data_IF_688934958414
#
_entry.id   IF_688934958414
#
_cell.length_a   1.000
_cell.length_b   1.000
_cell.length_c   1.000
_cell.angle_alpha   90.00
_cell.angle_beta   90.00
_cell.angle_gamma   90.00
#
_symmetry.space_group_name_H-M   'P 1'
#
loop_
_entity.id
_entity.type
_entity.pdbx_description
1 polymer ?
#
# COMPACT_ATOMS: atom_id res chain seq x y z
N UNK A 1 -5.66 11.49 0.61
CA UNK A 1 -6.33 10.38 0.28
C UNK A 1 -6.92 10.05 -0.35
N UNK A 2 -8.35 10.25 -0.65
CA UNK A 2 -9.01 10.66 -1.50
C UNK A 2 -9.15 10.37 -3.05
N UNK A 3 -8.20 11.12 -3.24
CA UNK A 3 -7.58 11.17 -4.81
C UNK A 3 -6.35 9.99 -5.24
N UNK A 4 -5.66 10.51 -4.36
CA UNK A 4 -4.31 9.70 -4.82
C UNK A 4 -3.37 9.66 -3.51
N UNK A 5 -2.75 7.82 -3.19
CA UNK A 5 -1.93 7.78 -1.92
C UNK A 5 -3.00 6.27 -1.25
N UNK A 6 -2.75 6.12 -0.06
CA UNK A 6 -2.64 5.26 0.57
C UNK A 6 -3.53 5.80 2.06
N UNK A 7 -2.55 6.35 2.34
CA UNK A 7 -3.27 7.83 3.50
C UNK A 7 -2.10 9.31 3.46
N UNK A 8 -2.48 10.01 4.02
CA UNK A 8 -1.90 11.28 3.75
C UNK A 8 -0.45 11.08 4.04
N UNK A 9 0.24 10.04 4.61
CA UNK A 9 1.80 10.14 5.03
C UNK A 9 2.34 9.57 3.47
N UNK A 10 1.22 8.74 2.76
CA UNK A 10 1.83 8.52 1.29
C UNK A 10 2.18 9.87 0.32
N UNK A 11 2.75 10.37 0.53
CA UNK A 11 3.29 11.65 -0.39
C UNK A 11 4.48 11.02 -1.82
N UNK A 12 3.24 11.47 -2.97
CA UNK A 12 3.96 11.18 -4.24
C UNK A 12 4.31 12.74 -5.19
N UNK A 13 5.89 12.83 -5.30
CA UNK A 13 6.56 13.61 -6.31
C UNK A 13 6.16 13.25 -7.62
N UNK A 14 5.83 13.96 -8.54
CA UNK A 14 5.86 14.00 -9.90
C UNK A 14 6.48 14.89 -10.66
N UNK A 15 7.73 14.18 -11.25
CA UNK A 15 8.40 15.59 -12.47
C UNK A 15 7.83 15.21 -13.98
N UNK A 16 7.24 16.21 -14.37
CA UNK A 16 6.72 15.90 -16.03
C UNK A 16 8.45 15.92 -17.08
N UNK A 17 8.70 15.26 -17.99
CA UNK A 17 9.47 14.75 -18.77
C UNK A 17 9.66 15.34 -19.90
N UNK A 18 10.25 17.11 -20.22
CA UNK A 18 9.99 17.01 -21.49
C UNK A 18 11.12 16.73 -22.72
N UNK A 19 10.62 16.34 -23.83
CA UNK A 19 11.72 16.31 -24.72
C UNK A 19 11.47 17.21 -26.00
N UNK A 20 12.76 17.91 -26.20
CA UNK A 20 12.12 18.84 -27.41
C UNK A 20 11.31 19.86 -27.45
N UNK A 21 11.02 20.39 -26.15
CA UNK A 21 9.50 21.00 -26.29
C UNK A 21 7.99 20.09 -25.57
N UNK A 22 8.18 19.08 -26.09
CA UNK A 22 7.21 18.10 -25.76
C UNK A 22 7.13 17.65 -24.55
N UNK A 23 5.80 17.06 -23.82
CA UNK A 23 5.53 16.67 -22.64
C UNK A 23 5.42 14.94 -23.36
N UNK A 24 6.50 14.31 -22.99
CA UNK A 24 7.09 12.70 -23.03
C UNK A 24 5.71 11.83 -21.99
N UNK A 25 6.20 12.50 -20.85
CA UNK A 25 5.90 11.99 -19.36
C UNK A 25 5.70 12.15 -18.32
N UNK A 26 6.22 11.38 -17.19
CA UNK A 26 6.42 11.65 -15.85
C UNK A 26 7.20 10.80 -15.38
N UNK A 27 7.85 11.21 -14.43
CA UNK A 27 9.07 10.00 -13.25
C UNK A 27 7.94 9.95 -12.10
N UNK A 28 7.83 9.70 -11.07
CA UNK A 28 6.81 9.72 -10.02
C UNK A 28 8.19 9.18 -8.66
N UNK A 29 7.98 9.88 -7.55
CA UNK A 29 8.41 8.98 -6.69
C UNK A 29 7.46 8.86 -5.09
N UNK A 30 7.06 7.64 -4.52
CA UNK A 30 6.20 7.78 -3.41
C UNK A 30 7.39 7.88 -2.30
N UNK A 31 6.99 8.33 -1.37
CA UNK A 31 7.21 7.78 0.06
C UNK A 31 6.76 8.09 1.04
N UNK A 32 6.09 7.72 2.57
CA UNK A 32 5.56 7.58 3.30
C UNK A 32 6.46 8.42 4.10
N UNK A 33 6.06 9.67 4.58
CA UNK A 33 6.89 10.87 6.11
C UNK A 33 5.97 9.93 6.59
N UNK A 34 7.09 9.91 7.84
CA UNK A 34 6.37 9.90 9.48
C UNK A 34 5.65 10.00 9.51
N UNK A 35 6.08 11.38 9.87
CA UNK A 35 4.49 12.59 10.43
C UNK A 35 3.96 13.82 9.58
N UNK A 36 2.81 14.14 9.28
CA UNK A 36 2.28 14.63 8.73
C UNK A 36 1.40 15.70 9.19
N UNK A 37 1.55 16.10 10.62
CA UNK A 37 0.81 16.81 11.65
C UNK A 37 -0.48 16.52 11.73
N UNK A 38 -0.95 15.51 11.90
CA UNK A 38 -1.76 14.41 12.70
C UNK A 38 -2.28 15.04 13.49
N UNK A 39 -3.20 14.59 14.28
CA UNK A 39 -3.65 15.11 15.75
C UNK A 39 -2.85 14.40 16.66
N UNK A 40 -2.13 13.13 16.63
CA UNK A 40 -1.28 12.27 17.13
C UNK A 40 -0.09 12.40 16.63
N UNK A 41 1.07 12.26 16.98
CA UNK A 41 2.56 12.13 16.85
C UNK A 41 2.41 10.78 15.69
N UNK A 42 2.63 10.80 14.56
CA UNK A 42 3.10 9.69 13.68
C UNK A 42 1.37 9.51 13.05
N UNK A 43 1.07 8.61 13.51
CA UNK A 43 -0.32 8.45 12.90
C UNK A 43 -1.39 8.49 14.20
N UNK A 44 -3.04 8.76 13.74
CA UNK A 44 -3.61 8.72 14.52
C UNK A 44 -4.48 7.44 14.15
N UNK A 45 -5.30 6.76 15.20
CA UNK A 45 -5.93 5.42 15.13
C UNK A 45 -7.18 5.71 15.78
N UNK A 46 -7.92 6.88 16.13
CA UNK A 46 -9.11 7.56 16.65
C UNK A 46 -9.98 8.74 15.97
N UNK A 47 -9.41 8.91 14.78
CA UNK A 47 -9.77 10.13 13.98
C UNK A 47 -11.02 9.75 13.90
N UNK A 48 -12.19 10.80 13.23
CA UNK A 48 -13.45 10.99 13.08
C UNK A 48 -13.52 11.44 11.78
N UNK A 49 -12.32 12.46 11.32
CA UNK A 49 -12.82 13.42 10.26
C UNK A 49 -11.06 13.24 9.76
N UNK A 50 -11.06 13.21 8.27
CA UNK A 50 -9.66 13.47 7.70
C UNK A 50 -8.85 14.46 8.21
N UNK A 51 -9.25 15.55 8.81
CA UNK A 51 -8.44 17.18 9.42
C UNK A 51 -7.79 16.82 10.55
N UNK A 52 -8.20 15.51 11.19
CA UNK A 52 -7.83 15.42 12.59
C UNK A 52 -6.18 13.96 11.93
N UNK A 53 -6.24 14.05 10.44
CA UNK A 53 -5.13 12.95 10.28
C UNK A 53 -3.77 13.60 9.43
N UNK A 54 -3.95 15.31 9.37
CA UNK A 54 -2.96 16.06 9.38
C UNK A 54 -3.14 16.98 8.39
N UNK A 55 -1.77 17.71 7.63
CA UNK A 55 -1.56 17.99 6.17
C UNK A 55 -1.97 17.54 5.34
N UNK A 56 -3.19 18.25 4.74
CA UNK A 56 -3.45 17.65 3.55
C UNK A 56 -3.11 18.42 2.18
N UNK A 57 -2.32 18.03 1.29
CA UNK A 57 -1.53 19.03 0.24
C UNK A 57 -2.59 18.41 -1.14
N UNK A 58 -3.28 19.55 -2.05
CA UNK A 58 -3.37 19.19 -3.32
C UNK A 58 -2.12 19.53 -4.12
N UNK A 59 -2.53 18.49 -5.54
CA UNK A 59 -1.59 18.87 -6.59
C UNK A 59 -0.74 20.31 -6.20
N UNK A 60 0.78 20.59 -6.10
CA UNK A 60 1.01 21.52 -5.29
C UNK A 60 2.45 21.91 -6.06
N UNK A 61 3.41 22.76 -6.54
CA UNK A 61 4.55 22.81 -7.05
C UNK A 61 5.17 23.03 -5.95
N UNK A 62 5.92 22.25 -5.85
CA UNK A 62 6.98 21.72 -4.81
C UNK A 62 8.50 22.35 -5.39
N UNK A 63 8.71 22.75 -6.43
CA UNK A 63 9.77 22.98 -7.09
C UNK A 63 9.40 23.11 -8.93
N UNK A 64 10.45 24.43 -9.01
CA UNK A 64 10.21 25.49 -10.30
C UNK A 64 11.60 25.70 -10.72
N UNK A 65 11.97 24.91 -11.97
CA UNK A 65 13.22 25.66 -12.44
C UNK A 65 14.34 24.63 -11.72
N UNK A 66 13.92 23.92 -10.76
CA UNK A 66 14.88 22.78 -10.60
C UNK A 66 15.36 23.69 -9.32
N UNK A 67 14.78 24.23 -8.65
CA UNK A 67 14.75 25.03 -7.49
C UNK A 67 13.58 24.53 -6.21
N UNK A 68 13.82 24.62 -5.35
CA UNK A 68 12.89 24.07 -4.02
C UNK A 68 11.81 25.64 -3.98
N UNK A 69 10.52 25.75 -4.14
CA UNK A 69 10.14 26.17 -4.04
C UNK A 69 9.43 26.72 -1.85
N UNK A 70 10.17 27.25 -1.40
CA UNK A 70 10.81 27.81 -0.05
C UNK A 70 9.22 28.02 0.60
N UNK A 71 8.05 28.74 -0.46
CA UNK A 71 6.46 29.22 0.56
C UNK A 71 6.07 27.63 0.85
N UNK A 72 6.59 26.73 -0.16
CA UNK A 72 5.43 25.68 -0.29
C UNK A 72 6.38 24.42 1.44
N UNK A 73 7.66 24.71 1.09
CA UNK A 73 8.69 23.96 2.36
C UNK A 73 8.26 24.50 3.74
N UNK A 74 8.08 25.90 4.00
CA UNK A 74 7.71 26.62 5.06
C UNK A 74 6.10 26.20 5.70
N UNK A 75 5.61 26.27 4.75
CA UNK A 75 4.05 25.36 5.45
C UNK A 75 4.04 24.10 5.51
N UNK A 76 4.87 23.42 4.92
CA UNK A 76 4.96 21.73 4.95
C UNK A 76 5.93 21.59 6.67
N UNK A 77 6.80 22.33 6.47
CA UNK A 77 8.23 22.16 7.97
C UNK A 77 7.13 22.93 8.79
N UNK A 78 6.29 23.71 9.27
CA UNK A 78 5.43 24.59 10.13
C UNK A 78 4.47 23.35 10.73
N UNK A 79 3.89 22.41 9.73
CA UNK A 79 2.94 21.41 9.79
C UNK A 79 3.25 20.04 10.12
N UNK A 80 4.88 19.74 10.91
CA UNK A 80 5.07 18.86 10.77
C UNK A 80 6.20 18.81 12.20
N UNK A 81 5.93 17.20 13.12
CA UNK A 81 6.65 17.60 14.27
C UNK A 81 8.05 16.66 14.18
N UNK A 82 8.48 16.62 12.62
CA UNK A 82 9.95 16.01 12.10
C UNK A 82 10.32 16.70 10.80
N UNK A 83 10.58 18.36 10.94
CA UNK A 83 10.53 18.80 9.54
C UNK A 83 12.01 18.29 9.15
N UNK A 84 13.21 18.14 9.91
CA UNK A 84 14.12 18.02 9.07
C UNK A 84 14.26 16.57 8.36
N UNK A 85 13.22 15.34 8.79
CA UNK A 85 13.34 14.57 7.89
C UNK A 85 12.18 14.54 6.89
N UNK A 86 11.09 15.32 6.61
CA UNK A 86 10.03 14.80 5.92
C UNK A 86 10.76 15.95 4.96
N UNK A 87 11.31 16.89 5.30
CA UNK A 87 12.08 18.04 4.20
C UNK A 87 12.81 16.83 3.62
N UNK A 88 14.04 16.44 4.35
CA UNK A 88 14.82 15.27 3.84
C UNK A 88 13.84 14.11 2.59
N UNK A 89 12.94 13.27 2.74
CA UNK A 89 12.32 13.16 2.18
C UNK A 89 12.04 13.49 0.70
N UNK A 90 11.29 14.91 0.95
CA UNK A 90 10.81 15.36 -0.46
C UNK A 90 12.20 15.74 -0.91
N UNK A 91 13.34 16.40 -0.61
CA UNK A 91 14.34 16.30 -1.36
C UNK A 91 14.81 15.23 -2.02
N UNK A 92 15.03 13.73 -1.17
CA UNK A 92 14.98 13.04 -1.95
C UNK A 92 13.81 12.17 -3.02
N UNK A 93 12.58 12.85 -3.10
CA UNK A 93 11.74 12.00 -3.35
C UNK A 93 12.29 13.13 -4.63
N UNK A 94 12.05 14.45 -5.02
CA UNK A 94 12.67 15.51 -5.96
C UNK A 94 14.13 14.61 -7.07
N UNK A 95 15.29 14.63 -6.16
CA UNK A 95 16.35 13.78 -6.61
C UNK A 95 16.00 12.54 -7.20
N UNK A 96 14.91 11.65 -6.77
CA UNK A 96 15.10 10.31 -7.67
C UNK A 96 14.31 10.77 -8.60
N UNK A 97 13.13 11.49 -8.69
CA UNK A 97 12.08 11.71 -10.06
C UNK A 97 13.07 12.93 -11.05
N UNK A 98 13.82 13.65 -10.74
CA UNK A 98 15.20 14.09 -11.95
C UNK A 98 16.27 12.81 -12.07
N UNK A 99 16.77 11.89 -11.31
CA UNK A 99 17.25 10.76 -12.39
C UNK A 99 16.36 10.05 -13.38
N UNK A 100 15.18 10.08 -12.58
CA UNK A 100 14.76 8.99 -13.56
C UNK A 100 14.42 9.36 -14.85
N UNK A 101 13.84 11.26 -14.76
CA UNK A 101 13.64 12.05 -16.10
C UNK A 101 15.00 12.34 -16.75
N UNK A 102 16.00 12.12 -16.72
CA UNK A 102 17.45 12.33 -16.97
C UNK A 102 17.30 10.99 -17.99
N UNK A 103 17.26 9.83 -17.32
CA UNK A 103 17.56 8.47 -17.77
C UNK A 103 16.44 8.13 -18.84
N UNK A 104 15.31 8.86 -19.17
CA UNK A 104 14.32 8.82 -20.29
C UNK A 104 14.81 9.47 -21.03
N UNK A 105 15.37 10.74 -20.71
CA UNK A 105 15.90 11.60 -22.26
C UNK A 105 17.12 11.43 -22.76
N UNK A 106 18.12 10.15 -21.97
CA UNK A 106 19.01 9.91 -22.52
C UNK A 106 18.17 8.49 -23.50
N UNK A 107 17.63 7.86 -23.29
CA UNK A 107 17.07 6.70 -23.87
C UNK A 107 16.38 7.55 -25.22
N UNK A 108 15.66 8.96 -24.96
CA UNK A 108 14.79 9.15 -26.09
C UNK A 108 15.98 10.03 -27.22
N UNK A 109 16.92 10.50 -26.71
CA UNK A 109 18.13 10.83 -27.34
C UNK A 109 18.73 9.91 -28.10
N UNK A 110 18.94 8.88 -27.75
CA UNK A 110 19.60 7.76 -28.52
C UNK A 110 18.86 6.62 -29.54
N UNK A 111 17.71 6.63 -29.22
CA UNK A 111 16.68 5.54 -29.80
C UNK A 111 15.51 6.19 -30.75
N UNK A 112 15.57 7.69 -30.21
CA UNK A 112 14.15 8.20 -31.14
C UNK A 112 13.01 8.29 -30.28
N UNK A 113 12.16 9.21 -30.16
CA UNK A 113 10.55 9.03 -29.16
C UNK A 113 9.91 7.81 -30.01
N UNK A 114 9.73 7.33 -31.02
CA UNK A 114 8.93 6.20 -31.78
C UNK A 114 9.92 4.77 -31.68
N UNK A 115 10.71 5.02 -31.61
CA UNK A 115 11.42 3.46 -31.15
C UNK A 115 10.89 3.32 -29.94
N UNK A 116 10.87 4.33 -28.46
CA UNK A 116 11.15 4.73 -27.38
C UNK A 116 9.65 3.58 -26.69
N UNK A 117 8.37 4.81 -27.82
CA UNK A 117 7.07 4.34 -27.73
C UNK A 117 6.99 2.84 -28.22
N UNK A 118 7.12 2.79 -29.47
CA UNK A 118 7.10 1.21 -29.72
C UNK A 118 7.28 -0.14 -29.09
N UNK A 119 8.91 0.30 -28.38
CA UNK A 119 9.21 -0.63 -27.22
C UNK A 119 8.28 -0.88 -26.30
N UNK A 120 7.53 0.40 -25.67
CA UNK A 120 6.86 0.39 -24.54
C UNK A 120 5.33 -0.42 -24.82
N UNK A 121 5.31 -0.05 -26.00
CA UNK A 121 3.75 -0.49 -26.11
C UNK A 121 3.85 -2.18 -26.47
N UNK A 122 4.82 -2.74 -26.53
CA UNK A 122 5.25 -4.44 -26.93
C UNK A 122 5.75 -4.79 -25.54
N UNK A 123 6.15 -4.14 -24.84
CA UNK A 123 6.11 -4.30 -23.37
C UNK A 123 5.28 -4.58 -22.62
N UNK A 124 4.04 -3.64 -22.66
CA UNK A 124 2.77 -3.65 -22.61
C UNK A 124 2.02 -4.58 -22.58
N UNK A 125 1.77 -5.03 -24.40
CA UNK A 125 1.01 -5.82 -25.01
C UNK A 125 1.35 -7.10 -24.40
N UNK A 126 2.55 -7.59 -24.47
CA UNK A 126 3.22 -8.81 -23.97
C UNK A 126 2.86 -8.75 -22.12
N UNK A 127 2.70 -8.16 -21.43
CA UNK A 127 2.32 -8.33 -19.81
C UNK A 127 0.79 -8.82 -19.91
N UNK A 128 0.39 -7.86 -21.01
CA UNK A 128 -1.66 -8.18 -21.23
C UNK A 128 -1.22 -9.58 -21.26
N UNK A 129 -0.85 -10.13 -22.77
CA UNK A 129 -0.94 -11.15 -22.89
C UNK A 129 -0.43 -12.42 -21.71
N UNK A 130 0.31 -12.34 -20.53
CA UNK A 130 0.94 -13.15 -19.83
C UNK A 130 -0.47 -13.50 -18.94
N UNK A 131 -0.98 -11.87 -18.22
CA UNK A 131 -1.96 -12.35 -17.53
C UNK A 131 -3.46 -12.38 -18.14
N UNK A 132 -4.14 -12.43 -19.70
CA UNK A 132 -5.00 -13.08 -20.20
C UNK A 132 -4.68 -14.55 -20.26
N UNK A 133 -3.27 -14.99 -20.83
CA UNK A 133 -3.11 -16.49 -20.66
C UNK A 133 -3.47 -17.08 -19.11
N UNK A 134 -2.89 -16.46 -18.18
CA UNK A 134 -3.19 -16.75 -16.51
C UNK A 134 -4.27 -16.77 -16.39
N UNK A 135 -5.32 -15.69 -16.75
CA UNK A 135 -7.03 -16.19 -17.00
C UNK A 135 -7.42 -17.00 -17.35
N UNK A 136 -7.23 -17.37 -18.59
CA UNK A 136 -7.72 -17.91 -19.34
C UNK A 136 -7.23 -19.59 -19.00
N UNK A 137 -6.71 -20.06 -18.00
CA UNK A 137 -6.60 -20.84 -17.45
C UNK A 137 -7.40 -21.56 -16.08
N UNK A 138 -8.33 -20.34 -16.12
CA UNK A 138 -9.98 -20.32 -14.71
C UNK A 138 -10.96 -20.62 -15.54
N UNK A 139 -11.52 -21.20 -15.30
CA UNK A 139 -12.86 -21.80 -15.69
C UNK A 139 -13.97 -20.92 -15.69
N UNK A 140 -14.63 -20.52 -16.86
CA UNK A 140 -15.63 -19.49 -16.33
C UNK A 140 -16.59 -19.45 -15.57
N UNK A 141 -16.89 -18.14 -14.97
CA UNK A 141 -18.20 -18.72 -14.16
C UNK A 141 -18.10 -16.58 -13.00
N UNK A 142 -19.12 -17.76 -11.97
CA UNK A 142 -19.23 -16.50 -11.05
C UNK A 142 -18.33 -17.43 -9.94
N UNK A 143 -17.38 -16.59 -8.71
CA UNK A 143 -16.60 -17.35 -7.88
C UNK A 143 -17.29 -15.80 -6.48
N UNK A 144 -17.05 -16.53 -5.37
CA UNK A 144 -17.51 -15.41 -4.24
C UNK A 144 -16.61 -15.82 -2.97
N UNK A 145 -16.64 -14.74 -1.93
CA UNK A 145 -15.85 -14.79 -1.17
C UNK A 145 -16.52 -13.55 0.20
N UNK A 146 -16.83 -13.64 1.68
CA UNK A 146 -16.94 -12.85 1.68
C UNK A 146 -15.79 -12.94 3.45
N UNK A 147 -15.97 -11.63 4.90
CA UNK A 147 -14.99 -10.97 5.71
C UNK A 147 -15.32 -10.14 5.94
N UNK A 148 -14.78 -10.00 7.45
CA UNK A 148 -15.43 -9.13 7.60
C UNK A 148 -13.64 -7.81 8.49
N UNK A 149 -13.66 -6.98 8.68
CA UNK A 149 -13.12 -6.13 9.40
C UNK A 149 -13.62 -5.86 11.14
N UNK A 150 -12.76 -6.33 12.02
CA UNK A 150 -13.71 -6.26 13.35
C UNK A 150 -14.05 -5.16 14.00
N UNK A 151 -13.67 -4.17 13.39
CA UNK A 151 -13.77 -2.82 14.50
C UNK A 151 -13.35 -1.04 13.07
N UNK A 152 -13.78 -0.63 13.60
CA UNK A 152 -12.98 0.93 13.05
C UNK A 152 -12.29 1.47 13.42
N UNK A 153 -11.81 1.36 15.00
CA UNK A 153 -11.33 2.12 15.78
C UNK A 153 -11.92 2.93 17.31
N UNK A 154 -12.63 3.18 16.77
CA UNK A 154 -14.11 3.62 17.64
C UNK A 154 -15.33 2.76 18.32
N UNK A 155 -15.71 1.48 17.73
CA UNK A 155 -16.75 0.48 18.06
C UNK A 155 -17.60 0.29 17.47
N UNK A 156 -17.66 0.05 16.32
CA UNK A 156 -18.43 0.14 15.18
C UNK A 156 -18.21 -0.85 14.42
N UNK A 157 -18.01 -1.70 14.68
CA UNK A 157 -17.86 -2.90 13.61
C UNK A 157 -18.47 -4.21 14.11
N UNK A 158 -19.08 -5.18 13.35
CA UNK A 158 -17.91 -5.57 12.56
C UNK A 158 -18.11 -4.94 11.20
N UNK A 159 -17.82 -4.62 10.66
CA UNK A 159 -17.53 -3.97 8.56
C UNK A 159 -17.49 -5.06 7.74
N UNK A 160 -18.59 -5.36 7.25
CA UNK A 160 -18.59 -6.51 6.00
C UNK A 160 -18.19 -5.86 4.57
N UNK A 161 -17.40 -7.23 4.49
CA UNK A 161 -17.16 -7.13 2.52
C UNK A 161 -17.56 -8.42 1.88
N UNK A 162 -18.09 -8.11 0.92
CA UNK A 162 -18.27 -9.49 -0.10
C UNK A 162 -18.04 -8.67 -1.02
N UNK A 163 -16.73 -9.91 -1.60
CA UNK A 163 -16.55 -10.03 -3.08
C UNK A 163 -17.16 -11.06 -3.65
N UNK A 164 -17.69 -10.57 -5.11
CA UNK A 164 -17.91 -11.23 -6.07
C UNK A 164 -16.63 -10.93 -7.00
N UNK A 165 -16.61 -12.38 -7.80
CA UNK A 165 -15.45 -12.28 -8.87
C UNK A 165 -16.18 -12.98 -10.17
N UNK A 166 -16.49 -12.89 -11.40
CA UNK A 166 -16.53 -12.82 -12.69
C UNK A 166 -15.51 -12.98 -13.39
N UNK A 167 -15.17 -14.11 -13.78
CA UNK A 167 -14.25 -14.64 -15.26
C UNK A 167 -14.99 -14.60 -16.45
N UNK A 168 -14.41 -14.17 -17.51
CA UNK A 168 -15.09 -14.87 -18.84
C UNK A 168 -14.29 -14.60 -19.81
N UNK A 169 -13.92 -15.79 -20.38
CA UNK A 169 -12.69 -15.78 -20.79
C UNK A 169 -11.18 -15.38 -20.32
N UNK A 170 -10.88 -14.26 -21.19
CA UNK A 170 -9.52 -13.33 -20.39
C UNK A 170 -9.98 -12.47 -19.92
N UNK A 171 -11.02 -12.05 -19.27
CA UNK A 171 -11.07 -10.72 -18.51
C UNK A 171 -11.70 -11.16 -17.40
N UNK A 172 -11.52 -10.40 -16.29
CA UNK A 172 -12.32 -10.63 -14.71
C UNK A 172 -12.48 -9.36 -14.01
N UNK A 173 -13.66 -9.72 -13.68
CA UNK A 173 -14.33 -8.33 -12.85
C UNK A 173 -14.60 -8.66 -11.33
N UNK A 174 -13.86 -7.82 -10.48
CA UNK A 174 -14.21 -7.78 -9.46
C UNK A 174 -15.23 -7.27 -8.58
N UNK A 175 -16.23 -7.55 -8.10
CA UNK A 175 -17.10 -6.53 -7.88
C UNK A 175 -17.42 -6.53 -5.45
N UNK A 176 -16.80 -5.51 -5.27
CA UNK A 176 -17.42 -5.44 -3.84
C UNK A 176 -18.52 -4.00 -3.06
N UNK A 177 -19.08 -3.94 -4.69
CA UNK A 177 -20.29 -3.04 -4.79
C UNK A 177 -21.29 -3.27 -3.09
N UNK A 178 -21.14 -4.35 -2.57
CA UNK A 178 -21.84 -4.88 -1.11
C UNK A 178 -21.17 -4.69 -0.41
N UNK A 179 -19.69 -3.65 -0.13
CA UNK A 179 -19.06 -3.75 1.24
C UNK A 179 -19.90 -2.32 2.16
N UNK A 180 -19.68 -2.59 3.12
CA UNK A 180 -20.56 -1.88 4.69
C UNK A 180 -20.48 -0.43 4.05
N UNK A 181 -21.60 0.11 4.67
CA UNK A 181 -21.33 2.59 4.62
C UNK A 181 -19.94 2.52 5.12
N UNK A 182 -19.39 3.77 4.63
CA UNK A 182 -18.52 4.20 5.32
C UNK A 182 -18.34 4.70 7.35
N UNK A 183 -17.27 4.29 7.77
CA UNK A 183 -17.12 3.74 8.99
C UNK A 183 -16.85 5.38 9.69
N UNK A 184 -16.97 5.82 10.68
CA UNK A 184 -16.97 7.19 11.97
C UNK A 184 -14.92 7.08 11.82
N UNK A 185 -14.69 5.73 11.87
CA UNK A 185 -13.38 5.86 12.48
C UNK A 185 -12.38 5.36 11.08
N UNK A 186 -11.11 5.46 11.31
CA UNK A 186 -10.01 5.41 10.33
C UNK A 186 -9.84 4.70 9.26
N UNK A 187 -10.73 3.61 9.60
CA UNK A 187 -10.70 2.14 8.99
C UNK A 187 -10.47 2.83 6.95
N UNK A 188 -11.35 3.71 6.98
CA UNK A 188 -11.96 3.79 5.87
C UNK A 188 -10.65 3.86 4.64
N UNK A 189 -10.97 3.58 3.53
CA UNK A 189 -10.01 3.61 1.90
C UNK A 189 -10.92 4.26 1.03
N UNK A 190 -10.56 5.05 0.04
CA UNK A 190 -10.46 5.96 -1.06
C UNK A 190 -10.63 4.83 -2.20
N UNK A 191 -11.68 5.54 -3.10
CA UNK A 191 -11.63 4.47 -4.56
C UNK A 191 -10.31 3.77 -5.23
N UNK A 192 -9.27 4.79 -5.20
CA UNK A 192 -8.50 4.25 -5.64
C UNK A 192 -7.28 3.71 -4.96
N UNK A 193 -7.18 3.22 -3.64
CA UNK A 193 -7.15 2.21 -2.85
C UNK A 193 -7.62 0.86 -2.81
N UNK A 194 -9.12 1.12 -3.15
CA UNK A 194 -9.68 -0.19 -3.09
C UNK A 194 -9.57 -1.06 -4.55
N UNK A 195 -9.45 -0.09 -5.40
CA UNK A 195 -8.65 -0.66 -7.07
C UNK A 195 -7.62 -1.21 -6.72
N UNK A 196 -6.57 -0.55 -6.29
CA UNK A 196 -4.85 -0.86 -6.20
C UNK A 196 -4.76 -2.00 -5.36
N UNK A 197 -5.66 -2.66 -4.07
CA UNK A 197 -5.87 -3.78 -3.01
C UNK A 197 -6.25 -4.95 -4.13
N UNK A 198 -7.03 -4.41 -5.25
CA UNK A 198 -8.14 -5.40 -6.21
C UNK A 198 -6.49 -5.82 -7.09
N UNK A 199 -5.80 -5.03 -7.44
CA UNK A 199 -4.25 -5.07 -8.50
C UNK A 199 -3.78 -5.40 -7.88
N UNK A 200 -3.29 -5.78 -6.56
CA UNK A 200 -2.11 -6.12 -5.83
C UNK A 200 -2.53 -7.78 -5.49
N UNK A 201 -3.70 -7.79 -5.12
CA UNK A 201 -4.22 -9.49 -5.31
C UNK A 201 -4.14 -10.29 -6.37
N UNK A 202 -5.03 -9.28 -7.72
CA UNK A 202 -4.88 -9.79 -9.11
C UNK A 202 -3.10 -10.21 -9.14
N UNK A 203 -2.30 -9.55 -9.10
CA UNK A 203 -1.18 -9.82 -9.31
C UNK A 203 -0.09 -11.15 -8.92
N UNK A 204 -0.91 -11.09 -7.39
CA UNK A 204 -0.19 -12.61 -6.45
C UNK A 204 -0.61 -13.50 -7.11
N UNK A 205 -1.96 -13.69 -7.58
CA UNK A 205 -2.61 -14.68 -8.95
C UNK A 205 -2.02 -14.76 -9.81
N UNK A 206 -1.88 -13.95 -10.85
CA UNK A 206 -1.72 -13.36 -12.09
C UNK A 206 -0.40 -12.93 -12.70
N UNK A 207 0.56 -14.10 -13.34
CA UNK A 207 1.14 -13.46 -13.65
C UNK A 207 2.65 -13.06 -12.26
N UNK A 208 2.40 -13.29 -11.32
CA UNK A 208 3.06 -13.05 -10.20
C UNK A 208 4.69 -12.82 -10.16
N UNK A 209 5.23 -13.50 -11.72
CA UNK A 209 6.83 -13.10 -11.78
C UNK A 209 7.22 -12.51 -12.92
N UNK A 210 6.02 -11.39 -13.15
CA UNK A 210 6.34 -10.58 -14.01
C UNK A 210 6.30 -8.91 -13.41
N UNK A 211 6.88 -8.07 -13.81
CA UNK A 211 6.87 -6.60 -13.59
C UNK A 211 5.64 -6.35 -13.92
N UNK A 212 5.41 -5.44 -13.03
CA UNK A 212 3.92 -4.41 -13.27
C UNK A 212 4.36 -3.04 -14.11
N UNK A 213 3.47 -2.99 -15.37
CA UNK A 213 3.41 -2.32 -16.44
C UNK A 213 2.25 -1.26 -16.66
N UNK A 214 2.35 -0.24 -17.92
CA UNK A 214 0.99 0.09 -18.48
C UNK A 214 0.31 -0.94 -19.07
N UNK A 215 1.06 -2.49 -19.74
CA UNK A 215 0.26 -3.57 -19.86
C UNK A 215 -1.05 -4.33 -18.97
N UNK A 216 -0.40 -4.04 -17.65
CA UNK A 216 -1.55 -4.97 -16.76
C UNK A 216 -2.59 -4.21 -16.00
N UNK A 217 -3.57 -5.15 -15.64
CA UNK A 217 -4.58 -5.28 -15.22
C UNK A 217 -5.99 -4.09 -16.25
N UNK A 218 -5.23 -4.33 -17.70
CA UNK A 218 -6.22 -4.03 -18.81
C UNK A 218 -7.16 -5.05 -18.82
N UNK A 219 -6.81 -6.40 -18.31
CA UNK A 219 -8.28 -7.57 -18.59
C UNK A 219 -8.63 -7.17 -17.01
N UNK A 220 -8.54 -6.38 -16.25
CA UNK A 220 -9.31 -6.79 -14.62
C UNK A 220 -10.36 -5.35 -14.61
N UNK A 221 -11.56 -5.72 -14.45
CA UNK A 221 -12.38 -4.28 -14.00
C UNK A 221 -12.41 -4.14 -12.69
N UNK A 222 -12.87 -3.35 -11.43
CA UNK A 222 -13.30 -3.09 -10.24
C UNK A 222 -15.01 -2.84 -9.77
N UNK A 223 -15.89 -3.32 -9.39
CA UNK A 223 -16.46 -2.36 -9.16
C UNK A 223 -16.69 -2.06 -7.56
N UNK A 224 -17.26 -0.75 -7.66
CA UNK A 224 -17.07 -0.55 -5.62
C UNK A 224 -18.42 0.81 -5.68
N UNK A 225 -18.86 0.51 -4.71
CA UNK A 225 -19.76 1.69 -4.35
C UNK A 225 -19.28 3.29 -3.63
N UNK A 226 -19.70 4.55 -4.45
CA UNK A 226 -19.44 5.58 -3.49
C UNK A 226 -20.14 5.81 -2.39
N UNK A 227 -19.25 6.23 -1.00
CA UNK A 227 -19.92 6.29 0.46
C UNK A 227 -19.65 4.89 0.88
N UNK A 228 -19.27 3.71 0.50
CA UNK A 228 -18.96 2.78 1.41
C UNK A 228 -17.62 2.97 1.85
N UNK A 229 -17.25 1.89 3.32
CA UNK A 229 -15.80 2.44 3.62
C UNK A 229 -14.50 1.91 2.48
N UNK A 230 -15.45 1.29 1.41
CA UNK A 230 -14.10 1.22 0.42
C UNK A 230 -14.22 1.81 -0.83
N UNK A 231 -14.48 3.27 -0.46
CA UNK A 231 -15.18 4.03 -1.13
C UNK A 231 -15.47 5.66 -1.17
N UNK A 232 -14.79 5.55 0.24
CA UNK A 232 -15.42 7.48 0.87
C UNK A 232 -15.13 7.99 0.54
N UNK A 233 -16.04 8.73 1.14
CA UNK A 233 -16.13 10.35 1.07
C UNK A 233 -15.68 11.32 1.93
N UNK A 234 -15.10 12.41 1.60
CA UNK A 234 -15.24 13.47 3.25
C UNK A 234 -16.42 13.69 3.50
N UNK A 235 -15.98 14.06 4.97
CA UNK A 235 -15.09 13.64 5.30
C UNK A 235 -14.63 12.98 6.18
N UNK A 236 -14.38 11.58 5.72
CA UNK A 236 -14.26 10.71 6.23
C UNK A 236 -12.81 9.99 6.36
N UNK A 237 -12.18 9.83 7.43
CA UNK A 237 -10.97 9.20 7.66
C UNK A 237 -10.38 8.56 7.25
N UNK A 238 -9.05 7.94 6.81
CA UNK A 238 -8.64 6.98 6.12
C UNK A 238 -7.21 6.74 6.74
N UNK A 239 -6.81 6.83 7.48
CA UNK A 239 -5.68 6.66 8.35
C UNK A 239 -5.27 5.39 7.94
N UNK A 240 -6.31 4.56 8.48
CA UNK A 240 -5.25 2.96 9.09
C UNK A 240 -6.28 2.11 7.49
N UNK A 241 -5.54 1.76 6.68
CA UNK A 241 -5.80 1.09 5.50
C UNK A 241 -5.27 -0.31 5.50
N UNK A 242 -4.51 -0.50 6.64
CA UNK A 242 -3.92 -1.91 6.58
C UNK A 242 -4.75 -3.21 6.28
N UNK A 243 -5.60 -3.26 7.46
CA UNK A 243 -7.12 -4.64 7.20
C UNK A 243 -7.83 -4.64 6.31
N UNK A 244 -8.72 -2.90 6.15
CA UNK A 244 -9.41 -3.04 5.03
C UNK A 244 -8.40 -3.79 3.13
N UNK A 245 -7.38 -3.17 3.11
CA UNK A 245 -6.48 -3.24 2.00
C UNK A 245 -6.21 -5.16 1.67
N UNK A 246 -6.14 -5.22 3.08
CA UNK A 246 -5.75 -6.82 3.41
C UNK A 246 -6.47 -7.91 3.12
N UNK A 247 -7.78 -7.81 3.64
CA UNK A 247 -8.90 -8.23 3.56
C UNK A 247 -9.55 -8.32 2.41
N UNK A 248 -9.35 -7.31 1.29
CA UNK A 248 -9.57 -7.29 -0.12
C UNK A 248 -8.95 -8.16 -1.18
N UNK A 249 -7.76 -8.52 -0.72
CA UNK A 249 -6.62 -9.24 -1.18
C UNK A 249 -6.62 -10.87 -0.97
N UNK A 250 -7.11 -11.34 0.41
CA UNK A 250 -7.58 -12.73 0.64
C UNK A 250 -8.86 -12.83 0.11
N UNK A 251 -9.79 -12.13 0.08
CA UNK A 251 -11.12 -12.60 -0.55
C UNK A 251 -11.08 -12.86 -2.15
N UNK A 252 -9.86 -12.30 -2.46
CA UNK A 252 -9.68 -12.81 -4.00
C UNK A 252 -9.13 -13.90 -3.74
N UNK A 253 -8.18 -14.58 -3.62
CA UNK A 253 -7.52 -15.58 -2.99
C UNK A 253 -8.44 -16.62 -2.73
N UNK A 254 -9.84 -16.07 -1.64
CA UNK A 254 -10.57 -17.03 -0.90
C UNK A 254 -11.66 -17.33 -2.30
N UNK A 255 -11.70 -16.43 -2.69
CA UNK A 255 -12.69 -16.89 -4.17
C UNK A 255 -12.53 -17.53 -4.84
N UNK A 256 -11.22 -17.59 -5.45
CA UNK A 256 -10.64 -18.27 -6.53
C UNK A 256 -9.98 -19.32 -6.00
N UNK A 257 -10.29 -20.09 -4.77
CA UNK A 257 -9.49 -21.11 -4.30
C UNK A 257 -9.63 -22.52 -4.16
N UNK A 258 -10.95 -22.93 -5.30
CA UNK A 258 -11.24 -23.90 -5.31
C UNK A 258 -11.17 -23.89 -6.93
N UNK A 259 -10.98 -22.30 -7.84
CA UNK A 259 -10.50 -22.70 -9.26
C UNK A 259 -9.32 -23.00 -9.50
N UNK A 260 -8.21 -22.41 -8.55
CA UNK A 260 -6.92 -22.67 -8.96
C UNK A 260 -6.43 -22.95 -7.73
N UNK A 261 -6.62 -24.48 -7.25
CA UNK A 261 -5.98 -24.79 -5.79
C UNK A 261 -4.28 -24.63 -5.61
N UNK A 262 -3.69 -24.89 -6.63
CA UNK A 262 -1.93 -24.96 -6.54
C UNK A 262 -1.62 -23.90 -6.30
N UNK A 263 -2.49 -22.66 -6.65
CA UNK A 263 -1.63 -21.23 -7.12
C UNK A 263 -2.43 -20.24 -6.18
N UNK A 264 -3.37 -20.71 -5.09
CA UNK A 264 -3.78 -19.88 -4.11
C UNK A 264 -2.51 -20.23 -2.00
N UNK A 265 -2.58 -19.25 -1.66
CA UNK A 265 -2.48 -19.32 -0.30
C UNK A 265 -3.37 -19.28 0.57
N UNK A 266 -3.10 -19.48 2.04
CA UNK A 266 -4.92 -18.91 2.80
C UNK A 266 -4.22 -17.48 3.18
N UNK A 267 -4.70 -16.92 4.07
CA UNK A 267 -4.81 -15.23 4.88
C UNK A 267 -3.53 -15.38 5.29
N UNK A 268 -2.51 -14.30 5.22
CA UNK A 268 -1.96 -13.75 6.32
C UNK A 268 -2.59 -13.61 7.57
N UNK A 269 -1.79 -13.02 8.38
CA UNK A 269 -2.09 -12.24 9.60
C UNK A 269 -3.09 -10.90 9.58
N UNK A 270 -3.24 -10.49 8.31
CA UNK A 270 -4.68 -9.35 8.22
C UNK A 270 -4.65 -8.06 8.47
N UNK A 271 -3.06 -8.07 8.95
CA UNK A 271 -2.75 -6.21 9.58
C UNK A 271 -1.45 -6.48 9.11
N UNK A 272 -1.20 -4.96 9.12
CA UNK A 272 0.44 -4.91 9.63
C UNK A 272 1.02 -4.96 11.11
N UNK A 273 -0.29 -4.68 12.09
CA UNK A 273 -0.05 -4.46 13.49
C UNK A 273 1.28 -3.75 13.18
N UNK A 274 0.94 -2.26 13.02
CA UNK A 274 1.90 -0.81 13.37
C UNK A 274 2.11 -0.94 14.91
N UNK A 275 2.93 -0.84 15.17
CA UNK A 275 3.38 -0.46 16.72
C UNK A 275 3.84 1.07 16.64
N UNK A 276 3.72 2.06 17.07
CA UNK A 276 3.92 3.42 16.98
C UNK A 276 4.35 3.94 18.64
N UNK A 277 5.47 4.14 19.02
CA UNK A 277 6.29 5.29 20.27
C UNK A 277 6.52 6.15 19.46
N UNK A 278 5.68 7.55 20.31
CA UNK A 278 6.76 8.50 20.53
C UNK A 278 6.70 9.30 22.06
N UNK A 279 8.18 9.97 21.94
CA UNK A 279 8.08 10.80 23.12
C UNK A 279 9.01 11.54 23.03
N UNK A 280 9.89 12.13 24.18
CA UNK A 280 11.04 13.01 24.54
C UNK A 280 12.05 12.33 24.08
N UNK A 281 13.40 12.43 23.77
CA UNK A 281 13.93 11.09 23.78
C UNK A 281 15.72 12.00 24.33
N UNK A 282 15.94 11.91 25.58
CA UNK A 282 16.79 12.32 26.90
C UNK A 282 17.78 12.37 26.78
N UNK A 283 18.03 12.03 25.54
CA UNK A 283 19.46 12.58 24.57
C UNK A 283 19.74 13.89 24.11
N UNK A 284 19.01 14.30 23.85
CA UNK A 284 18.91 15.68 22.81
C UNK A 284 17.45 16.58 23.21
N UNK A 285 16.58 15.97 23.92
CA UNK A 285 15.29 16.61 24.45
C UNK A 285 14.55 16.94 23.25
N UNK A 286 14.61 16.37 22.33
CA UNK A 286 13.73 16.28 20.68
C UNK A 286 12.82 15.40 20.86
N UNK A 287 12.01 15.48 19.96
CA UNK A 287 10.32 14.29 20.06
C UNK A 287 11.36 13.03 19.19
N UNK A 288 11.03 11.83 19.54
CA UNK A 288 10.88 10.78 18.95
C UNK A 288 9.54 10.64 18.49
N UNK A 289 9.61 9.67 16.63
CA UNK A 289 8.72 8.95 16.69
C UNK A 289 8.68 7.39 15.90
N UNK A 290 8.85 6.38 16.68
CA UNK A 290 8.97 5.07 16.06
C UNK A 290 7.85 4.40 15.12
N UNK A 291 8.46 3.66 14.43
CA UNK A 291 7.10 3.47 13.77
C UNK A 291 7.34 1.96 13.14
N UNK A 292 7.00 1.06 13.73
CA UNK A 292 7.27 -0.36 13.30
C UNK A 292 6.24 -1.08 12.50
N UNK A 293 6.18 -1.20 11.63
CA UNK A 293 5.24 -2.86 11.01
C UNK A 293 5.65 -3.99 11.49
N UNK A 294 5.13 -4.37 11.76
CA UNK A 294 5.49 -6.06 12.55
C UNK A 294 5.24 -6.78 11.62
N UNK A 295 6.98 -7.96 11.18
CA UNK A 295 5.95 -9.60 10.61
C UNK A 295 5.35 -10.07 11.82
N UNK A 296 4.53 -10.89 10.64
CA UNK A 296 3.22 -12.31 11.01
C UNK A 296 3.55 -13.67 10.40
N UNK A 297 2.48 -14.24 10.71
CA UNK A 297 2.39 -15.46 9.83
C UNK A 297 1.83 -15.34 8.72
N UNK A 298 2.02 -16.43 7.75
CA UNK A 298 1.91 -16.19 6.36
C UNK A 298 0.43 -17.49 6.60
N UNK A 299 -0.20 -17.49 5.43
CA UNK A 299 -1.08 -18.75 5.16
C UNK A 299 -0.31 -19.68 4.75
N UNK A 300 -0.55 -20.72 5.11
CA UNK A 300 -0.62 -21.74 4.52
C UNK A 300 -0.82 -22.22 3.07
N UNK A 301 -0.13 -23.07 2.29
CA UNK A 301 -0.37 -23.44 1.07
C UNK A 301 -0.60 -24.88 0.45
N UNK A 302 -1.05 -25.63 -0.59
CA UNK A 302 -0.99 -26.88 -1.08
C UNK A 302 0.58 -27.51 -1.32
N UNK A 303 0.74 -28.61 -0.33
CA UNK A 303 2.22 -29.08 -0.21
C UNK A 303 3.51 -28.12 0.90
N UNK A 304 2.72 -26.84 1.47
CA UNK A 304 3.79 -26.42 2.39
C UNK A 304 2.88 -25.69 3.82
N UNK A 305 3.88 -25.82 4.53
CA UNK A 305 3.15 -24.63 5.62
C UNK A 305 3.46 -23.19 5.47
N UNK A 306 2.71 -22.53 6.25
CA UNK A 306 3.03 -20.88 6.11
C UNK A 306 3.99 -20.58 6.71
N UNK A 307 4.46 -19.37 6.11
CA UNK A 307 6.21 -18.56 6.34
C UNK A 307 5.76 -18.13 7.78
N UNK A 308 6.54 -18.30 9.08
CA UNK A 308 6.55 -17.38 10.01
C UNK A 308 7.58 -15.68 10.18
N UNK A 309 7.29 -15.53 10.35
CA UNK A 309 7.62 -13.86 10.62
C UNK A 309 8.36 -13.41 9.64
N UNK A 310 7.43 -12.97 8.64
CA UNK A 310 7.08 -11.98 7.16
C UNK A 310 6.15 -11.38 7.37
N UNK A 311 7.20 -9.96 6.42
CA UNK A 311 5.93 -9.13 6.51
C UNK A 311 4.68 -9.22 5.65
N UNK A 312 3.09 -8.34 6.13
CA UNK A 312 2.23 -8.88 5.46
C UNK A 312 2.03 -8.67 3.71
N UNK A 313 1.52 -8.65 3.10
CA UNK A 313 1.21 -8.72 1.95
C UNK A 313 0.55 -7.51 1.36
N UNK A 314 0.29 -6.33 2.18
CA UNK A 314 0.07 -4.66 1.82
C UNK A 314 1.24 -3.98 1.87
N UNK A 315 2.18 -4.72 2.88
CA UNK A 315 3.60 -3.45 3.20
C UNK A 315 4.49 -4.04 2.21
N UNK A 316 4.56 -4.91 1.06
CA UNK A 316 4.97 -5.24 0.22
C UNK A 316 6.16 -5.11 0.33
N UNK A 317 7.80 -4.75 -0.28
CA UNK A 317 8.95 -5.19 0.17
C UNK A 317 9.53 -4.68 1.52
N UNK A 318 8.80 -3.94 2.60
CA UNK A 318 8.98 -3.44 3.76
C UNK A 318 9.91 -4.43 4.77
N UNK A 319 10.82 -4.37 5.11
CA UNK A 319 11.56 -5.25 5.66
C UNK A 319 11.69 -4.50 7.36
N UNK A 320 12.22 -5.45 8.10
CA UNK A 320 12.03 -5.16 9.87
C UNK A 320 13.22 -4.51 10.44
N UNK A 321 12.35 -3.39 11.20
CA UNK A 321 13.80 -2.65 12.25
C UNK A 321 14.80 -3.69 12.64
N UNK A 322 15.76 -3.79 12.81
CA UNK A 322 17.05 -4.33 13.07
C UNK A 322 17.28 -4.00 14.42
N UNK A 323 16.88 -4.77 15.61
CA UNK A 323 17.35 -4.44 17.12
C UNK A 323 18.18 -3.25 17.34
N UNK A 324 19.58 -3.73 16.87
CA UNK A 324 20.72 -2.20 17.12
C UNK A 324 20.33 -1.23 16.39
N UNK A 325 19.29 -0.96 15.14
CA UNK A 325 19.17 0.24 14.44
C UNK A 325 17.85 0.83 15.73
N UNK A 326 17.16 -0.04 16.61
CA UNK A 326 16.02 0.52 16.95
C UNK A 326 16.41 1.11 18.51
N UNK A 327 17.11 0.31 19.32
CA UNK A 327 17.90 0.48 20.39
C UNK A 327 18.98 2.14 20.47
N UNK A 328 19.48 2.42 19.09
CA UNK A 328 20.41 3.31 18.37
C UNK A 328 19.74 4.60 18.23
N UNK A 329 18.48 4.39 17.53
CA UNK A 329 17.98 5.81 16.69
C UNK A 329 16.68 6.24 18.25
N UNK A 330 15.92 5.08 18.53
CA UNK A 330 15.20 5.39 19.64
C UNK A 330 15.44 5.12 21.08
N UNK A 331 15.23 6.02 22.06
CA UNK A 331 15.34 5.72 23.31
C UNK A 331 14.69 4.61 24.05
N UNK A 332 14.43 3.49 23.22
CA UNK A 332 14.03 2.11 23.53
C UNK A 332 14.72 1.34 23.61
N UNK A 333 14.53 0.04 24.66
CA UNK A 333 15.17 -0.96 24.32
C UNK A 333 14.67 -2.01 24.06
N UNK A 334 15.01 -2.95 23.19
CA UNK A 334 14.24 -4.65 22.57
C UNK A 334 14.49 -5.38 23.86
N UNK A 335 13.25 -5.85 24.97
CA UNK A 335 13.71 -6.75 25.86
C UNK A 335 13.81 -8.43 25.55
N UNK A 336 12.73 -8.60 24.28
CA UNK A 336 12.46 -9.97 23.84
C UNK A 336 12.18 -9.94 22.69
N UNK A 337 12.64 -10.59 21.30
CA UNK A 337 11.98 -10.60 19.93
C UNK A 337 12.59 -11.92 19.46
N UNK A 338 10.93 -12.83 19.31
CA UNK A 338 10.89 -14.32 19.37
C UNK A 338 9.78 -14.87 18.47
N UNK A 339 9.38 -15.99 17.81
CA UNK A 339 8.27 -16.88 17.29
C UNK A 339 7.46 -16.84 18.67
N UNK A 340 6.42 -16.41 18.37
CA UNK A 340 5.15 -16.69 19.53
C UNK A 340 4.77 -18.01 18.90
N UNK A 341 4.93 -19.30 19.46
CA UNK A 341 4.50 -20.35 19.69
C UNK A 341 3.41 -20.65 19.40
N UNK A 342 2.69 -21.54 18.54
CA UNK A 342 1.71 -22.29 18.71
C UNK A 342 0.42 -21.04 18.01
N UNK A 343 1.21 -20.15 17.80
CA UNK A 343 0.25 -18.79 17.10
C UNK A 343 0.01 -19.07 15.82
N UNK A 344 0.24 -20.02 15.11
CA UNK A 344 -0.58 -20.43 13.41
C UNK A 344 -1.53 -20.92 13.60
N UNK A 345 -2.31 -20.55 12.28
CA UNK A 345 -3.45 -21.40 12.09
C UNK A 345 -3.51 -22.75 11.80
N UNK A 346 -4.38 -23.44 12.74
CA UNK A 346 -4.08 -25.32 12.66
C UNK A 346 -5.01 -25.13 10.88
N UNK A 347 -3.43 -26.72 10.28
CA UNK A 347 -4.84 -27.11 9.04
C UNK A 347 -3.72 -28.31 8.66
N UNK A 348 -3.99 -29.10 8.09
CA UNK A 348 -2.94 -30.20 7.37
C UNK A 348 -1.77 -29.47 6.87
N UNK A 349 -1.66 -28.27 6.59
CA UNK A 349 -0.54 -27.38 6.66
C UNK A 349 -0.87 -26.30 7.37
N UNK A 350 0.06 -25.87 8.44
CA UNK A 350 -0.40 -24.93 9.67
C UNK A 350 0.23 -23.86 8.98
N UNK A 351 -0.60 -22.72 9.18
CA UNK A 351 0.07 -21.33 9.08
C UNK A 351 0.89 -20.92 9.75
N UNK A 352 2.09 -19.90 9.22
CA UNK A 352 3.17 -19.49 10.02
C UNK A 352 2.91 -18.74 11.15
N UNK A 353 3.97 -19.17 12.21
CA UNK A 353 4.19 -18.27 13.58
C UNK A 353 4.24 -16.71 13.62
N UNK A 354 3.22 -16.27 14.29
CA UNK A 354 3.95 -14.31 14.54
C UNK A 354 4.77 -14.49 15.34
N UNK A 355 4.92 -12.88 16.14
CA UNK A 355 5.98 -12.98 17.03
C UNK A 355 5.48 -12.56 17.96
N UNK A 356 6.57 -12.55 19.13
CA UNK A 356 6.35 -11.62 20.70
C UNK A 356 7.49 -10.80 20.50
N UNK A 357 7.21 -9.52 20.59
CA UNK A 357 8.39 -8.27 20.78
C UNK A 357 8.23 -7.70 21.78
N UNK A 358 9.10 -7.23 22.70
CA UNK A 358 8.84 -6.72 23.68
C UNK A 358 9.84 -5.39 24.38
N UNK A 359 9.51 -4.45 25.31
CA UNK A 359 10.04 -2.84 24.54
C UNK A 359 10.07 -2.60 26.16
N UNK A 360 11.64 -1.78 26.95
CA UNK A 360 11.42 -0.86 27.68
C UNK A 360 11.75 0.56 27.72
#
# INVERSE_FOLDING_TARGET
TYVVGTHLNDVSVYAPIFFRGELFGFAVSRAHWLDIGGKDPGQSFDSTEIFQEGLRLPPTRVAIGGEINHDVVDVIEANTRLPKGVIGDLKAQIAAAYVGSRRVIELLDKYGVEVVNDAKEMIFNQAESFERAAIEAIADGEYSAEGYVDDDGLGNGPLHVKMRVTVKGSDIEIDVTEASDQAPGPINSGASQTISACRVGFKYLFASDKPVNGGSFRSLSVKLREGSFLACTSPAPANWYFSSLGLQIDLLAKALANAMPDNVTAADYGDSNPVIMSGTDPRNEGIFIDFECHVGGWGAFRGHDGVSGLINKVNGGLRDIPIEVCETRYPLRVRDYSLRPDSGGAGQWRGGCGITKTYE
#
